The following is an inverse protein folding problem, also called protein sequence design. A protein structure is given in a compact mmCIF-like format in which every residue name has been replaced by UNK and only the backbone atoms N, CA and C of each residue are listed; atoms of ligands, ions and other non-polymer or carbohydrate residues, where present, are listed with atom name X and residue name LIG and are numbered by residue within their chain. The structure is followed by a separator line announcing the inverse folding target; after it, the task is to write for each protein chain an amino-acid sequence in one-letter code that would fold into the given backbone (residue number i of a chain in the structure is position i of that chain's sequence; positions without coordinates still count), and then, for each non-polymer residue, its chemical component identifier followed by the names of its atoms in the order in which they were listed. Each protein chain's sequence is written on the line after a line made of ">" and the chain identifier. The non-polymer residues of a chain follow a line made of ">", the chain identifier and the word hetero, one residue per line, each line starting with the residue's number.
data_IF_459539620961
#
_entry.id   IF_459539620961
#
_cell.length_a   1.000
_cell.length_b   1.000
_cell.length_c   1.000
_cell.angle_alpha   90.00
_cell.angle_beta   90.00
_cell.angle_gamma   90.00
#
_symmetry.space_group_name_H-M   'P 1'
#
loop_
_entity.id
_entity.type
_entity.pdbx_description
1 polymer ?
#
# COMPACT_ATOMS: atom_id res chain seq x y z
N UNK A 1 14.47 -10.55 -7.51
CA UNK A 1 13.83 -9.68 -7.67
C UNK A 1 14.69 -9.37 -8.15
N UNK A 2 15.17 -8.60 -9.84
CA UNK A 2 15.57 -8.16 -11.15
C UNK A 2 15.78 -6.93 -11.16
N UNK A 3 16.98 -6.51 -10.95
CA UNK A 3 17.63 -4.86 -11.18
C UNK A 3 16.52 -3.46 -11.49
N UNK A 4 15.98 -4.36 -12.75
CA UNK A 4 14.99 -3.62 -13.23
C UNK A 4 14.02 -2.89 -12.87
N UNK A 5 13.38 -3.54 -11.78
CA UNK A 5 12.39 -3.28 -10.97
C UNK A 5 12.93 -1.85 -9.81
N UNK A 6 14.26 -1.81 -9.87
CA UNK A 6 15.07 -0.93 -8.76
C UNK A 6 15.16 0.23 -9.82
N UNK A 7 15.04 0.21 -11.10
CA UNK A 7 15.95 1.41 -12.27
C UNK A 7 14.26 2.26 -12.56
N UNK A 8 13.45 1.57 -12.95
CA UNK A 8 12.11 1.81 -13.60
C UNK A 8 11.06 1.57 -12.73
N UNK A 9 10.95 1.61 -11.61
CA UNK A 9 9.65 1.68 -10.66
C UNK A 9 10.06 2.21 -9.12
N UNK A 10 9.42 3.31 -8.65
CA UNK A 10 9.17 3.95 -7.30
C UNK A 10 7.85 2.90 -6.11
N UNK A 11 8.23 2.90 -5.58
CA UNK A 11 6.97 2.31 -3.87
C UNK A 11 6.48 3.33 -4.26
N UNK A 12 4.97 3.20 -4.45
CA UNK A 12 4.22 3.73 -4.09
C UNK A 12 3.11 3.48 -2.82
N UNK A 13 2.88 2.20 -2.76
CA UNK A 13 2.50 1.90 -1.27
C UNK A 13 2.73 0.59 -0.52
N UNK A 14 2.79 0.48 0.80
CA UNK A 14 2.31 -1.18 0.98
C UNK A 14 1.11 -1.00 1.76
N UNK A 15 0.28 -1.40 1.90
CA UNK A 15 -0.84 -2.02 2.88
C UNK A 15 -0.60 -3.47 2.97
N UNK A 16 -0.65 -3.05 4.77
CA UNK A 16 -0.08 -4.46 5.26
C UNK A 16 -2.04 -5.50 5.32
N UNK A 17 -1.91 -6.70 4.94
CA UNK A 17 -2.96 -6.78 5.31
C UNK A 17 -3.20 -7.87 6.48
N UNK A 18 -4.97 -7.90 7.23
CA UNK A 18 -5.01 -8.52 8.37
C UNK A 18 -4.36 -9.94 8.81
N UNK A 19 -4.04 -10.49 9.44
CA UNK A 19 -3.52 -11.48 9.74
C UNK A 19 -4.46 -12.95 9.42
N UNK A 20 -5.79 -12.79 9.80
CA UNK A 20 -6.62 -13.46 10.64
C UNK A 20 -7.50 -14.23 8.83
N UNK A 21 -6.73 -13.54 7.89
CA UNK A 21 -7.41 -13.96 6.65
C UNK A 21 -6.30 -15.01 5.92
N UNK A 22 -5.28 -14.97 6.74
CA UNK A 22 -3.95 -16.11 6.45
C UNK A 22 -4.27 -17.46 7.45
N UNK A 23 -3.85 -18.64 6.86
CA UNK A 23 -4.06 -19.76 7.50
C UNK A 23 -3.00 -19.75 9.23
N UNK A 24 -1.80 -19.06 9.15
CA UNK A 24 -1.21 -18.90 9.82
C UNK A 24 -0.31 -17.65 9.33
N UNK A 25 0.02 -16.57 10.62
CA UNK A 25 0.31 -15.39 11.09
C UNK A 25 1.88 -15.22 10.56
N UNK A 26 2.48 -16.26 10.08
CA UNK A 26 3.85 -16.45 9.04
C UNK A 26 3.30 -16.55 7.77
N UNK A 27 2.39 -16.31 7.58
CA UNK A 27 1.83 -16.44 5.95
C UNK A 27 1.41 -15.02 5.59
N UNK A 28 1.63 -14.02 6.90
CA UNK A 28 0.81 -12.28 6.19
C UNK A 28 1.83 -11.85 5.36
N UNK A 29 0.67 -11.11 4.58
CA UNK A 29 1.02 -10.64 3.21
C UNK A 29 0.73 -9.32 3.32
N UNK A 30 1.37 -8.42 2.85
CA UNK A 30 1.14 -7.08 2.19
C UNK A 30 0.87 -7.02 0.74
N UNK A 31 0.45 -5.89 0.53
CA UNK A 31 0.33 -5.14 -1.08
C UNK A 31 1.52 -4.36 -1.46
N UNK A 32 1.81 -4.59 -2.28
CA UNK A 32 2.78 -3.52 -2.84
C UNK A 32 2.42 -2.84 -3.55
N UNK A 33 2.26 -1.47 -3.90
CA UNK A 33 1.29 -0.88 -4.77
C UNK A 33 3.09 0.02 -5.67
N UNK A 34 3.17 -0.66 -6.55
CA UNK A 34 4.58 0.48 -7.67
C UNK A 34 4.47 1.12 -8.62
N UNK A 35 4.97 1.90 -8.78
CA UNK A 35 4.54 3.24 -10.48
C UNK A 35 5.54 3.09 -11.13
N UNK A 36 5.42 3.30 -12.37
CA UNK A 36 6.57 3.86 -12.86
C UNK A 36 7.40 4.94 -12.23
N UNK A 37 8.51 4.92 -12.14
CA UNK A 37 9.66 5.77 -11.71
C UNK A 37 9.38 7.21 -12.03
N UNK A 38 9.22 8.37 -11.80
CA UNK A 38 9.24 9.53 -11.54
C UNK A 38 10.09 10.30 -11.43
N UNK A 39 10.61 11.65 -11.77
CA UNK A 39 11.79 12.18 -11.34
C UNK A 39 11.67 13.03 -10.22
N UNK A 40 10.24 13.02 -9.17
CA UNK A 40 9.93 13.07 -8.31
C UNK A 40 9.64 11.97 -7.67
N UNK A 41 10.44 11.89 -6.38
CA UNK A 41 10.18 10.79 -5.13
C UNK A 41 9.27 11.19 -4.40
N UNK A 42 8.20 10.09 -4.52
CA UNK A 42 6.88 10.04 -3.65
C UNK A 42 6.91 9.58 -2.02
N UNK A 43 6.65 10.15 -0.78
CA UNK A 43 7.10 9.71 0.15
C UNK A 43 5.98 7.95 0.11
N UNK A 44 6.11 7.14 0.33
CA UNK A 44 4.79 5.70 0.17
C UNK A 44 3.84 5.95 0.89
N UNK A 45 2.90 5.32 0.52
CA UNK A 45 1.60 5.44 1.74
C UNK A 45 1.84 3.94 2.78
N UNK A 46 2.02 4.21 3.57
CA UNK A 46 1.96 2.62 4.05
C UNK A 46 0.85 2.57 4.82
N UNK A 47 0.09 1.48 5.53
CA UNK A 47 -0.88 1.47 6.23
C UNK A 47 -1.37 0.04 6.93
N UNK A 48 -1.56 0.01 7.69
CA UNK A 48 -2.05 -1.37 8.42
C UNK A 48 -3.81 -1.92 8.27
N UNK A 49 -4.25 -2.20 7.11
CA UNK A 49 -5.75 -3.13 6.98
C UNK A 49 -5.76 -3.53 8.24
N UNK A 50 -6.44 -3.63 9.18
CA UNK A 50 -6.96 -4.30 10.36
C UNK A 50 -8.06 -5.20 10.21
N UNK A 51 -8.80 -5.07 8.89
CA UNK A 51 -10.45 -5.86 8.72
C UNK A 51 -10.50 -5.92 7.21
N UNK A 52 -10.93 -6.94 6.84
CA UNK A 52 -11.19 -6.31 5.46
C UNK A 52 -12.90 -6.88 5.28
N UNK A 53 -13.94 -7.00 6.80
CA UNK A 53 -14.87 -7.46 7.34
C UNK A 53 -15.94 -6.02 7.51
N UNK A 54 -14.75 -5.21 8.46
CA UNK A 54 -15.27 -4.16 9.25
C UNK A 54 -15.77 -2.63 8.31
N UNK A 55 -17.27 -2.30 8.09
CA UNK A 55 -17.05 -1.04 7.36
C UNK A 55 -16.58 0.05 7.72
N UNK A 56 -16.23 -0.22 8.86
CA UNK A 56 -15.70 1.52 9.08
C UNK A 56 -14.42 1.18 9.32
N UNK A 57 -13.69 0.17 9.33
CA UNK A 57 -12.21 0.05 9.17
C UNK A 57 -11.79 0.28 7.41
N UNK A 58 -12.85 -0.04 6.50
CA UNK A 58 -12.34 -0.09 5.14
C UNK A 58 -12.91 1.44 4.55
N UNK A 59 -14.12 2.22 5.43
CA UNK A 59 -13.82 3.50 5.17
C UNK A 59 -12.85 4.47 5.77
N UNK A 60 -12.51 3.75 6.50
CA UNK A 60 -11.27 4.71 7.40
C UNK A 60 -10.11 4.80 6.12
N UNK A 61 -9.85 3.83 5.90
CA UNK A 61 -8.79 3.15 4.94
C UNK A 61 -9.00 3.64 3.59
N UNK A 62 -9.62 3.62 3.16
CA UNK A 62 -10.01 4.66 1.62
C UNK A 62 -10.18 6.14 1.86
N UNK A 63 -10.68 6.69 2.92
CA UNK A 63 -10.46 8.48 3.25
C UNK A 63 -8.77 8.63 3.43
N UNK A 64 -8.27 7.94 4.22
CA UNK A 64 -7.10 8.02 4.28
C UNK A 64 -5.82 7.53 2.89
N UNK A 65 -6.26 6.75 2.18
CA UNK A 65 -5.87 6.07 0.67
C UNK A 65 -6.03 7.50 -0.04
N UNK A 66 -7.36 8.13 -0.37
CA UNK A 66 -7.60 8.83 -1.25
C UNK A 66 -7.63 10.32 -0.88
N UNK A 67 -7.08 10.85 0.36
CA UNK A 67 -6.37 12.04 1.00
C UNK A 67 -5.00 11.73 0.76
N UNK A 68 -4.15 10.95 0.74
CA UNK A 68 -2.43 10.59 0.09
C UNK A 68 -2.81 10.70 -1.39
N UNK A 69 -3.69 10.02 -1.73
CA UNK A 69 -3.66 10.67 -3.68
C UNK A 69 -3.57 11.56 -3.95
N UNK A 70 -4.41 12.36 -3.13
CA UNK A 70 -4.91 13.61 -3.30
C UNK A 70 -3.95 15.07 -3.49
N UNK A 71 -2.97 14.92 -2.23
CA UNK A 71 -1.63 15.19 -1.85
C UNK A 71 -0.51 15.12 -2.96
N UNK A 72 -0.88 13.90 -3.53
CA UNK A 72 0.06 13.32 -4.62
C UNK A 72 0.02 13.82 -5.91
N UNK A 73 -1.63 13.98 -6.08
CA UNK A 73 -1.97 14.99 -7.65
C UNK A 73 -1.07 16.37 -7.71
N UNK A 74 0.54 16.55 -8.60
CA UNK A 74 0.76 17.98 -8.99
C UNK A 74 1.52 17.79 -9.85
#
# INVERSE_FOLDING_TARGET
>A
LKGWLKDEVSLAAIIALPEDIFSTASQAKSIFVLQKKRDKEIEPFVYPLTSLQDPSVLLTFKENFQNWSKGTEI
#
